data_IF_757750031372
#
_entry.id   IF_757750031372
#
_cell.length_a   1.000
_cell.length_b   1.000
_cell.length_c   1.000
_cell.angle_alpha   90.00
_cell.angle_beta   90.00
_cell.angle_gamma   90.00
#
_symmetry.space_group_name_H-M   'P 1'
#
loop_
_entity.id
_entity.type
_entity.pdbx_description
1 polymer ?
#
# COMPACT_ATOMS: atom_id res chain seq x y z
N UNK A 1 -2.80 7.67 -18.92
CA UNK A 1 -2.85 9.12 -17.87
C UNK A 1 -3.52 9.94 -18.41
N UNK A 2 -4.62 10.42 -17.90
CA UNK A 2 -5.60 11.20 -18.67
C UNK A 2 -5.44 12.64 -18.08
N UNK A 3 -4.80 12.86 -16.35
CA UNK A 3 -4.68 14.33 -16.36
C UNK A 3 -2.93 13.63 -14.89
N UNK A 4 -2.04 14.96 -15.29
CA UNK A 4 -1.12 14.89 -15.08
C UNK A 4 -1.11 16.10 -13.46
N UNK A 5 -0.85 15.56 -12.68
CA UNK A 5 -0.59 16.64 -11.55
C UNK A 5 0.98 17.17 -11.32
N UNK A 6 1.45 18.34 -11.74
CA UNK A 6 3.16 18.28 -11.50
C UNK A 6 2.91 19.40 -10.64
N UNK A 7 3.17 18.50 -9.27
CA UNK A 7 3.14 18.46 -7.90
C UNK A 7 4.54 19.42 -7.41
N UNK A 8 5.50 19.48 -7.81
CA UNK A 8 6.90 19.41 -7.10
C UNK A 8 7.25 18.90 -6.15
N UNK A 9 6.79 18.20 -5.95
CA UNK A 9 6.71 17.48 -4.05
C UNK A 9 8.09 16.35 -3.99
N UNK A 10 8.16 16.12 -5.24
CA UNK A 10 9.66 15.16 -5.06
C UNK A 10 8.63 13.92 -4.79
N UNK A 11 9.47 13.22 -3.44
CA UNK A 11 9.17 12.03 -2.61
C UNK A 11 7.84 12.53 -2.31
N UNK A 12 7.69 13.52 -1.78
CA UNK A 12 6.77 13.21 -1.40
C UNK A 12 5.24 13.22 -1.76
N UNK A 13 5.21 13.53 -3.12
CA UNK A 13 4.15 12.76 -3.49
C UNK A 13 3.88 11.54 -3.36
N UNK A 14 4.13 10.25 -2.86
CA UNK A 14 4.06 8.76 -2.21
C UNK A 14 3.50 9.58 -1.25
N UNK A 15 3.43 10.29 -0.19
CA UNK A 15 2.30 10.61 0.28
C UNK A 15 0.47 10.79 0.17
N UNK A 16 0.69 11.73 -0.88
CA UNK A 16 -0.59 12.03 -1.61
C UNK A 16 -1.17 10.98 -2.37
N UNK A 17 -0.35 10.17 -2.78
CA UNK A 17 -1.33 8.92 -3.66
C UNK A 17 -1.16 7.59 -2.50
N UNK A 18 -1.06 7.41 -1.10
CA UNK A 18 -1.08 6.65 -0.40
C UNK A 18 -2.25 7.50 0.36
N UNK A 19 -2.44 8.19 0.84
CA UNK A 19 -3.64 9.36 1.23
C UNK A 19 -4.82 8.91 0.19
N UNK A 20 -4.73 9.15 -0.86
CA UNK A 20 -6.15 9.14 -1.77
C UNK A 20 -6.25 7.74 -2.65
N UNK A 21 -5.93 6.68 -2.05
CA UNK A 21 -6.19 5.48 -2.48
C UNK A 21 -6.97 5.19 -1.48
N UNK A 22 -7.86 4.38 -2.29
CA UNK A 22 -9.13 3.37 -1.16
C UNK A 22 -8.55 1.73 -0.63
N UNK A 23 -7.67 1.43 -1.72
CA UNK A 23 -6.73 0.54 -1.06
C UNK A 23 -5.21 -0.03 -2.14
N UNK A 24 -4.41 -0.05 -1.37
CA UNK A 24 -2.96 -0.66 -2.29
C UNK A 24 -2.71 -1.86 -2.22
N UNK A 25 -2.31 -2.12 -3.38
CA UNK A 25 -1.59 -3.84 -3.56
C UNK A 25 0.12 -2.98 -4.07
N UNK A 26 1.04 -3.22 -3.00
CA UNK A 26 2.46 -3.00 -2.82
C UNK A 26 2.94 -4.07 -3.81
N UNK A 27 3.80 -4.11 -4.95
CA UNK A 27 4.41 -5.12 -5.56
C UNK A 27 5.94 -5.12 -5.61
N UNK A 28 6.47 -5.74 -5.98
CA UNK A 28 8.13 -5.96 -5.66
C UNK A 28 9.01 -5.16 -4.41
N UNK A 29 9.81 -4.97 -4.85
CA UNK A 29 10.85 -4.72 -3.41
C UNK A 29 11.46 -2.91 -3.81
N UNK A 30 12.01 -2.17 -2.72
CA UNK A 30 12.61 -0.66 -2.95
C UNK A 30 12.20 -0.40 -2.13
N UNK A 31 12.92 0.94 -1.32
CA UNK A 31 12.45 2.02 -0.80
C UNK A 31 11.46 2.82 -0.87
N UNK A 32 11.29 3.07 -2.05
CA UNK A 32 9.96 3.89 -2.42
C UNK A 32 8.63 3.02 -2.13
N UNK A 33 8.41 1.44 -2.55
CA UNK A 33 7.49 0.78 -1.53
C UNK A 33 7.71 0.72 -0.56
N UNK A 34 8.63 0.54 0.23
CA UNK A 34 8.76 0.58 1.87
C UNK A 34 8.00 1.47 2.41
N UNK A 35 8.21 3.15 1.68
CA UNK A 35 7.69 4.18 2.09
C UNK A 35 6.07 4.56 1.85
N UNK A 36 5.49 3.79 0.84
CA UNK A 36 4.48 3.63 0.56
C UNK A 36 3.34 2.81 0.99
N UNK A 37 4.22 1.37 1.70
CA UNK A 37 3.51 0.37 2.35
C UNK A 37 3.38 0.93 3.78
N UNK A 38 4.33 2.03 4.09
CA UNK A 38 4.42 2.40 5.79
C UNK A 38 2.75 3.39 5.51
N UNK A 39 3.41 4.55 4.45
CA UNK A 39 2.36 5.10 4.51
C UNK A 39 0.80 5.48 4.38
N UNK A 40 0.45 4.13 3.44
CA UNK A 40 -0.99 3.46 3.33
C UNK A 40 -1.27 2.55 4.45
N UNK A 41 -0.25 1.59 5.13
CA UNK A 41 -0.71 1.14 7.00
C UNK A 41 -1.24 2.31 8.05
N UNK A 42 -0.19 3.09 7.90
CA UNK A 42 -0.56 4.39 8.82
C UNK A 42 -1.62 5.66 8.55
N UNK A 43 -2.06 5.39 7.03
CA UNK A 43 -3.59 5.80 6.65
C UNK A 43 -4.82 4.92 7.45
N UNK A 44 -4.42 4.30 7.40
CA UNK A 44 -5.62 3.20 7.96
C UNK A 44 -6.01 2.29 6.12
N UNK A 45 -5.54 2.31 5.19
CA UNK A 45 -5.81 2.28 3.95
C UNK A 45 -5.48 0.45 3.87
N UNK A 46 -6.66 -0.59 3.13
CA UNK A 46 -6.15 -1.68 3.23
C UNK A 46 -5.32 -2.00 2.65
N UNK A 47 -4.36 -2.72 2.77
CA UNK A 47 -2.99 -2.43 2.12
C UNK A 47 -2.70 -4.48 2.33
N UNK A 48 -2.07 -4.68 0.80
CA UNK A 48 -1.84 -5.76 0.49
C UNK A 48 -0.78 -6.41 -0.30
N UNK A 49 0.56 -7.10 -0.01
CA UNK A 49 1.75 -7.46 -1.06
C UNK A 49 1.29 -8.61 -1.30
N UNK A 50 2.45 -8.45 -3.19
CA UNK A 50 2.83 -9.51 -3.64
C UNK A 50 4.26 -9.18 -4.04
N UNK A 51 5.22 -10.64 -3.71
CA UNK A 51 6.57 -10.84 -3.48
C UNK A 51 7.18 -9.09 -3.22
N UNK A 52 6.82 -8.90 -1.99
CA UNK A 52 7.54 -7.47 -1.52
C UNK A 52 8.11 -7.86 -0.04
N UNK A 53 8.54 -6.65 0.44
CA UNK A 53 8.66 -6.61 1.86
C UNK A 53 7.82 -7.39 2.93
N UNK A 54 8.52 -7.92 3.73
CA UNK A 54 8.09 -8.64 5.09
C UNK A 54 8.82 -7.17 6.84
N UNK A 55 7.32 -7.46 7.18
CA UNK A 55 8.28 -6.96 8.78
C UNK A 55 8.32 -8.17 9.51
N UNK A 56 9.58 -8.28 9.85
CA UNK A 56 9.90 -9.20 10.92
C UNK A 56 10.44 -8.31 12.18
N UNK A 57 9.93 -8.54 12.77
CA UNK A 57 9.55 -7.45 14.44
C UNK A 57 8.90 -8.05 15.85
N UNK A 58 9.66 -8.17 16.41
CA UNK A 58 9.08 -8.28 18.05
C UNK A 58 7.86 -7.82 18.29
N UNK A 59 7.96 -7.10 18.29
CA UNK A 59 6.94 -6.02 19.07
C UNK A 59 5.94 -5.21 18.11
N UNK A 60 4.34 -5.56 17.54
CA UNK A 60 3.75 -5.09 16.78
C UNK A 60 2.94 -3.92 17.23
N UNK A 61 3.55 -2.74 16.76
CA UNK A 61 3.10 -1.41 16.73
C UNK A 61 2.29 -0.84 15.59
N UNK A 62 2.76 -1.83 14.82
CA UNK A 62 2.22 -0.93 13.27
C UNK A 62 1.17 -2.63 12.59
N UNK A 63 0.11 -2.17 11.99
CA UNK A 63 -0.36 -3.38 11.39
C UNK A 63 0.48 -3.98 10.66
N UNK A 64 -0.11 -5.60 10.66
CA UNK A 64 1.03 -6.48 9.44
C UNK A 64 0.32 -6.23 7.47
N UNK A 65 1.27 -6.55 6.82
CA UNK A 65 0.89 -6.60 5.59
C UNK A 65 0.74 -8.07 5.51
N UNK A 66 -0.86 -7.80 4.97
CA UNK A 66 -0.88 -9.62 4.40
C UNK A 66 -0.30 -9.21 2.74
N UNK A 67 0.06 -10.70 2.47
CA UNK A 67 1.00 -11.15 1.44
C UNK A 67 -0.06 -12.20 0.23
N UNK A 68 -0.33 -11.45 -0.70
CA UNK A 68 -1.06 -12.71 -1.64
C UNK A 68 0.00 -13.43 -2.81
N UNK A 69 -0.28 -14.55 -3.18
CA UNK A 69 0.89 -15.12 -4.30
C UNK A 69 0.90 -14.62 -5.59
N UNK A 70 -0.53 -14.10 -6.17
CA UNK A 70 -1.01 -13.67 -7.22
C UNK A 70 -1.83 -12.58 -7.36
N UNK A 71 -2.04 -11.78 -8.45
CA UNK A 71 -2.67 -10.64 -8.80
C UNK A 71 -4.39 -10.87 -8.26
N UNK A 72 -4.79 -12.05 -8.20
CA UNK A 72 -6.47 -12.15 -8.31
C UNK A 72 -6.47 -12.18 -7.02
N UNK A 73 -5.76 -13.56 -6.05
CA UNK A 73 -6.12 -13.05 -4.82
C UNK A 73 -5.92 -11.78 -3.81
N UNK A 74 -4.97 -10.83 -4.41
CA UNK A 74 -4.70 -9.85 -3.75
C UNK A 74 -5.78 -8.76 -3.85
N UNK A 75 -6.70 -8.90 -5.59
CA UNK A 75 -7.55 -8.23 -5.38
C UNK A 75 -8.83 -8.42 -4.81
N UNK A 76 -9.03 -9.92 -4.62
CA UNK A 76 -10.19 -10.28 -4.10
C UNK A 76 -9.96 -9.50 -2.49
N UNK A 77 -9.03 -10.29 -1.65
CA UNK A 77 -8.80 -9.63 -0.91
C UNK A 77 -9.12 -7.90 -0.40
N UNK A 78 -8.74 -7.36 -1.44
CA UNK A 78 -8.31 -5.56 -1.34
C UNK A 78 -10.05 -5.03 -1.34
N UNK A 79 -11.14 -5.94 -2.99
CA UNK A 79 -12.32 -5.52 -2.84
C UNK A 79 -13.33 -5.78 -1.49
N UNK A 80 -13.02 -7.43 -1.27
CA UNK A 80 -13.79 -7.55 -0.20
C UNK A 80 -13.22 -6.79 1.53
N UNK A 81 -12.27 -5.68 1.76
CA UNK A 81 -12.61 -4.80 2.75
C UNK A 81 -12.41 -2.98 1.94
N UNK A 82 -12.65 -2.93 0.80
CA UNK A 82 -13.27 -1.96 0.30
C UNK A 82 -14.58 -1.42 0.53
N UNK A 83 -15.50 -3.02 0.28
CA UNK A 83 -16.99 -3.16 0.29
C UNK A 83 -17.75 -3.09 1.55
N UNK A 84 -16.95 -2.14 2.56
CA UNK A 84 -17.35 -1.88 4.04
C UNK A 84 -18.14 -0.44 3.53
N UNK A 85 -19.28 -0.01 4.40
CA UNK A 85 -20.47 1.29 4.02
C UNK A 85 -19.36 2.48 4.30
#
# INVERSE_FOLDING_TARGET
>A
IDVAIASGLGHARNAVLARTADGVVAIGGGLGTLSEIALALRNGRPTIGIQTWRFDRDRRTEPELPIADNANDALDWLFARMDGP
#
